data_IF_752484512948
#
_entry.id   IF_752484512948
#
_cell.length_a   1.000
_cell.length_b   1.000
_cell.length_c   1.000
_cell.angle_alpha   90.00
_cell.angle_beta   90.00
_cell.angle_gamma   90.00
#
_symmetry.space_group_name_H-M   'P 1'
#
loop_
_entity.id
_entity.type
_entity.pdbx_description
1 polymer ?
#
# COMPACT_ATOMS: atom_id res chain seq x y z
N UNK A 1 -19.59 -12.30 16.32
CA UNK A 1 -19.25 -12.21 14.45
C UNK A 1 -17.86 -12.35 14.62
N UNK A 2 -17.39 -13.24 13.94
CA UNK A 2 -15.91 -13.48 13.42
C UNK A 2 -15.72 -12.21 12.60
N UNK A 3 -14.62 -11.52 13.07
CA UNK A 3 -14.16 -10.57 12.37
C UNK A 3 -13.72 -11.11 11.19
N UNK A 4 -14.31 -10.49 10.10
CA UNK A 4 -14.15 -11.25 8.56
C UNK A 4 -12.44 -10.21 8.05
N UNK A 5 -11.42 -10.88 7.63
CA UNK A 5 -10.36 -10.14 7.22
C UNK A 5 -10.71 -9.15 6.15
N UNK A 6 -9.95 -7.81 6.74
CA UNK A 6 -9.75 -6.61 6.01
C UNK A 6 -9.10 -6.91 5.41
N UNK A 7 -8.96 -6.59 3.65
CA UNK A 7 -7.62 -6.53 3.13
C UNK A 7 -7.06 -4.79 2.38
N UNK A 8 -5.83 -5.18 2.44
CA UNK A 8 -5.38 -4.16 1.92
C UNK A 8 -5.41 -3.79 -0.09
N UNK A 9 -5.58 -2.59 -0.41
CA UNK A 9 -5.81 -2.06 -1.73
C UNK A 9 -4.97 -1.05 -1.75
N UNK A 10 -3.62 -1.39 -2.63
CA UNK A 10 -2.59 -0.42 -2.89
C UNK A 10 -2.87 0.05 -4.35
N UNK A 11 -3.06 1.30 -4.69
CA UNK A 11 -3.17 1.87 -5.97
C UNK A 11 -2.25 2.32 -6.53
N UNK A 12 -1.27 1.54 -6.74
CA UNK A 12 0.20 1.97 -7.79
C UNK A 12 0.08 2.18 -9.35
N UNK A 13 -0.70 2.31 -9.66
CA UNK A 13 -1.17 2.35 -11.42
C UNK A 13 -0.65 3.53 -11.86
N UNK A 14 -0.24 4.68 -11.09
CA UNK A 14 -0.09 6.21 -11.44
C UNK A 14 1.24 6.18 -12.34
N UNK A 15 1.39 6.93 -13.76
CA UNK A 15 2.04 7.06 -14.37
C UNK A 15 3.58 8.18 -14.04
N UNK A 16 3.10 9.10 -13.35
CA UNK A 16 4.10 10.26 -12.71
C UNK A 16 5.20 10.81 -14.41
N UNK A 17 4.28 11.36 -14.43
CA UNK A 17 4.29 12.00 -16.14
C UNK A 17 5.38 13.17 -15.56
N UNK A 18 4.78 14.02 -14.42
CA UNK A 18 5.95 14.81 -13.98
C UNK A 18 7.50 14.39 -13.47
N UNK A 19 7.14 13.07 -13.22
CA UNK A 19 8.52 12.54 -12.25
C UNK A 19 9.85 11.95 -13.40
N UNK A 20 9.25 11.77 -14.57
CA UNK A 20 9.60 11.28 -15.85
C UNK A 20 9.84 9.25 -15.84
N UNK A 21 9.07 8.74 -14.59
CA UNK A 21 9.03 7.74 -14.52
C UNK A 21 8.25 6.86 -13.39
N UNK A 22 7.04 5.87 -13.47
CA UNK A 22 6.35 5.30 -13.02
C UNK A 22 6.48 5.87 -10.83
N UNK A 23 5.76 6.54 -10.71
CA UNK A 23 5.66 6.61 -9.13
C UNK A 23 5.55 5.55 -8.13
N UNK A 24 4.93 4.65 -8.55
CA UNK A 24 5.40 2.94 -7.60
C UNK A 24 6.98 2.93 -7.52
N UNK A 25 7.76 2.88 -8.73
CA UNK A 25 9.45 2.44 -8.66
C UNK A 25 9.77 3.73 -7.77
N UNK A 26 9.31 4.86 -7.52
CA UNK A 26 10.48 5.80 -7.17
C UNK A 26 11.12 4.91 -5.94
N UNK A 27 12.46 5.37 -5.88
CA UNK A 27 13.20 5.27 -4.64
C UNK A 27 13.05 6.09 -3.22
N UNK A 28 12.52 5.94 -2.47
CA UNK A 28 12.43 7.01 -1.24
C UNK A 28 13.11 5.81 -0.20
N UNK A 29 14.62 6.33 0.40
CA UNK A 29 15.25 5.29 1.08
C UNK A 29 15.79 4.12 0.96
N UNK A 30 16.33 3.60 -0.24
CA UNK A 30 16.62 2.84 -0.75
C UNK A 30 14.93 1.32 -1.33
N UNK A 31 14.19 2.20 -0.97
CA UNK A 31 12.91 1.42 -1.09
C UNK A 31 11.75 1.59 -2.03
N UNK A 32 11.26 1.40 -3.12
CA UNK A 32 9.92 1.87 -3.83
C UNK A 32 8.90 1.80 -3.11
N UNK A 33 8.29 2.83 -3.68
CA UNK A 33 6.82 3.22 -3.20
C UNK A 33 6.21 2.60 -2.97
N UNK A 34 6.23 1.30 -3.95
CA UNK A 34 5.25 0.70 -3.86
C UNK A 34 5.52 -0.16 -2.95
N UNK A 35 6.72 -0.77 -2.81
CA UNK A 35 7.20 -1.65 -1.41
C UNK A 35 6.68 -1.16 -0.45
N UNK A 36 7.21 0.02 0.25
CA UNK A 36 6.36 1.01 1.09
C UNK A 36 5.21 0.89 1.39
N UNK A 37 4.15 1.41 0.32
CA UNK A 37 2.94 1.15 0.37
C UNK A 37 2.00 -0.41 0.59
N UNK A 38 2.95 -1.75 0.45
CA UNK A 38 2.60 -2.90 0.90
C UNK A 38 3.36 -2.94 2.51
N UNK A 39 4.57 -2.74 3.10
CA UNK A 39 4.54 -2.94 4.13
C UNK A 39 3.35 -2.26 5.30
N UNK A 40 3.39 -0.74 4.58
CA UNK A 40 2.64 0.19 4.89
C UNK A 40 1.03 -0.49 5.44
N UNK A 41 0.45 -1.69 4.37
CA UNK A 41 -0.77 -2.01 4.60
C UNK A 41 -0.79 -3.15 5.31
N UNK A 42 0.36 -3.78 5.15
CA UNK A 42 0.73 -5.35 6.39
C UNK A 42 1.17 -5.18 7.65
N UNK A 43 1.93 -4.00 8.01
CA UNK A 43 2.03 -3.55 9.25
C UNK A 43 0.92 -3.13 9.72
N UNK A 44 0.08 -2.58 8.81
CA UNK A 44 -1.30 -1.89 9.26
C UNK A 44 -2.06 -3.32 10.07
N UNK A 45 -1.79 -4.35 9.58
CA UNK A 45 -2.47 -5.78 9.79
C UNK A 45 -4.02 -5.72 8.91
N UNK A 46 -3.64 -5.48 7.28
CA UNK A 46 -4.35 -5.94 6.29
C UNK A 46 -4.01 -7.39 5.55
N UNK A 47 -4.86 -8.09 5.56
CA UNK A 47 -4.17 -9.03 4.36
C UNK A 47 -5.87 -9.78 4.13
N UNK A 48 -5.98 -10.27 2.67
CA UNK A 48 -4.65 -10.23 1.67
C UNK A 48 -4.05 -8.89 1.52
N UNK A 49 -3.08 -7.81 0.63
CA UNK A 49 -2.73 -6.93 0.18
C UNK A 49 -2.59 -6.98 -1.40
N UNK A 50 -3.23 -6.32 -2.08
CA UNK A 50 -3.98 -6.29 -2.90
C UNK A 50 -2.97 -4.83 -3.78
N UNK A 51 -2.15 -5.25 -5.10
CA UNK A 51 -1.35 -3.96 -5.14
C UNK A 51 -2.15 -4.18 -6.89
N UNK A 52 -2.80 -2.56 -7.41
CA UNK A 52 -2.71 -2.32 -8.22
C UNK A 52 -1.78 -1.79 -9.32
N UNK A 53 -1.59 -2.08 -9.77
CA UNK A 53 -0.55 -1.80 -11.08
C UNK A 53 -1.04 -1.68 -12.67
N UNK A 54 -0.17 -0.73 -13.06
CA UNK A 54 -0.74 0.46 -14.82
C UNK A 54 0.08 0.62 -15.01
N UNK A 55 1.11 2.01 -15.47
CA UNK A 55 2.23 2.12 -15.94
C UNK A 55 3.73 1.63 -15.46
N UNK A 56 3.67 0.96 -14.61
CA UNK A 56 4.64 0.03 -14.01
C UNK A 56 3.92 -1.42 -14.16
N UNK A 57 4.43 -2.11 -14.63
CA UNK A 57 4.15 -3.81 -14.53
C UNK A 57 4.85 -4.48 -13.21
N UNK A 58 3.67 -5.81 -13.08
CA UNK A 58 4.05 -6.04 -11.36
C UNK A 58 5.55 -6.83 -11.54
N UNK A 59 6.01 -7.12 -12.23
CA UNK A 59 7.77 -7.82 -12.45
C UNK A 59 8.47 -6.94 -11.82
N UNK A 60 8.05 -5.07 -12.22
CA UNK A 60 9.01 -4.20 -12.20
C UNK A 60 8.64 -3.61 -10.47
N UNK A 61 7.50 -3.95 -10.36
CA UNK A 61 7.29 -3.54 -8.31
C UNK A 61 7.85 -4.60 -7.28
N UNK A 62 8.58 -5.93 -7.89
CA UNK A 62 9.13 -6.59 -6.55
C UNK A 62 8.13 -7.58 -5.96
N UNK A 63 6.90 -7.56 -6.43
CA UNK A 63 5.74 -8.07 -5.33
C UNK A 63 5.60 -9.58 -6.20
N UNK A 64 6.30 -10.45 -6.65
CA UNK A 64 6.90 -12.24 -6.69
C UNK A 64 7.53 -12.67 -5.25
N UNK A 65 7.74 -13.77 -5.41
CA UNK A 65 8.29 -14.02 -4.19
C UNK A 65 9.88 -14.25 -4.67
N UNK A 66 10.82 -13.61 -3.61
CA UNK A 66 12.17 -13.14 -3.62
C UNK A 66 12.90 -14.93 -3.69
N UNK A 67 12.93 -14.64 -5.39
CA UNK A 67 14.32 -15.52 -5.47
C UNK A 67 15.37 -15.47 -4.61
N UNK A 68 16.20 -17.00 -3.81
CA UNK A 68 17.21 -17.01 -2.81
C UNK A 68 18.01 -16.98 -4.25
N UNK A 69 18.71 -15.63 -4.19
CA UNK A 69 20.37 -15.75 -4.56
C UNK A 69 20.52 -14.24 -5.23
N UNK A 70 20.56 -13.50 -5.59
CA UNK A 70 20.43 -11.96 -5.81
C UNK A 70 21.46 -10.47 -4.76
N UNK A 71 22.27 -11.09 -3.35
CA UNK A 71 23.39 -10.49 -3.14
C UNK A 71 24.42 -11.29 -3.06
N UNK A 72 24.91 -11.11 -4.28
CA UNK A 72 26.81 -11.10 -4.26
C UNK A 72 27.35 -11.41 -5.61
N UNK A 73 27.32 -10.53 -6.27
CA UNK A 73 28.30 -10.48 -7.53
C UNK A 73 28.85 -8.68 -7.29
N UNK A 74 29.76 -8.54 -6.41
CA UNK A 74 30.85 -7.84 -6.59
C UNK A 74 31.77 -8.49 -5.63
N UNK A 75 32.76 -9.76 -5.52
CA UNK A 75 34.23 -9.86 -5.04
C UNK A 75 35.09 -10.65 -6.16
N UNK A 76 36.32 -9.80 -6.24
CA UNK A 76 37.45 -10.58 -6.51
C UNK A 76 37.65 -11.95 -6.17
N UNK A 77 37.83 -12.91 -7.30
CA UNK A 77 38.82 -14.14 -6.77
C UNK A 77 40.15 -15.01 -6.33
N UNK A 78 40.12 -14.50 -5.42
CA UNK A 78 41.74 -15.19 -4.87
C UNK A 78 40.95 -15.99 -3.52
N UNK A 79 41.64 -17.20 -3.47
CA UNK A 79 41.56 -18.11 -1.87
C UNK A 79 41.42 -18.59 -1.62
N UNK A 80 41.92 -20.14 -2.11
CA UNK A 80 42.04 -21.33 -1.70
C UNK A 80 41.56 -21.88 -0.35
N UNK A 81 40.54 -23.01 0.16
CA UNK A 81 40.93 -24.00 0.35
C UNK A 81 40.91 -24.28 1.91
N UNK A 82 39.88 -24.48 2.39
CA UNK A 82 39.77 -25.92 3.56
C UNK A 82 38.17 -26.24 3.99
N UNK A 83 38.26 -27.84 3.81
CA UNK A 83 37.04 -28.66 4.42
C UNK A 83 36.82 -28.44 5.69
N UNK A 84 35.41 -28.69 5.92
CA UNK A 84 34.51 -28.92 7.53
C UNK A 84 33.58 -29.07 7.70
N UNK A 85 32.72 -29.63 7.88
CA UNK A 85 31.92 -30.07 9.28
C UNK A 85 30.36 -29.59 8.71
N UNK A 86 29.22 -30.67 8.94
CA UNK A 86 28.09 -30.43 9.11
C UNK A 86 27.74 -29.81 10.34
N UNK A 87 26.60 -28.39 10.07
CA UNK A 87 25.97 -28.15 11.23
C UNK A 87 24.49 -27.99 10.54
N UNK A 88 23.50 -29.29 10.78
CA UNK A 88 22.08 -29.02 10.53
C UNK A 88 21.66 -28.00 11.48
N UNK A 89 21.23 -26.90 11.11
CA UNK A 89 20.61 -26.17 12.19
C UNK A 89 19.30 -25.69 11.45
N UNK A 90 18.37 -26.26 11.61
CA UNK A 90 17.08 -26.01 10.91
C UNK A 90 16.50 -24.64 11.44
N UNK A 91 16.73 -24.01 10.71
CA UNK A 91 15.92 -22.19 11.07
C UNK A 91 14.68 -22.23 10.43
N UNK A 92 14.35 -22.75 11.17
CA UNK A 92 12.60 -22.70 11.10
C UNK A 92 12.13 -20.94 11.22
N UNK A 93 12.55 -20.16 10.59
CA UNK A 93 12.32 -18.50 10.62
C UNK A 93 10.85 -18.67 8.93
N UNK A 94 9.85 -19.44 9.90
CA UNK A 94 8.85 -18.63 9.51
C UNK A 94 8.43 -17.36 8.83
N UNK A 95 8.63 -16.93 7.84
CA UNK A 95 8.19 -15.77 7.56
C UNK A 95 6.81 -16.37 6.60
N UNK A 96 5.64 -15.76 7.53
CA UNK A 96 4.21 -15.85 7.69
C UNK A 96 4.32 -14.63 6.45
N UNK A 97 4.27 -14.48 5.78
CA UNK A 97 4.17 -13.66 4.39
C UNK A 97 2.61 -14.11 3.77
N UNK A 98 1.93 -13.32 4.18
CA UNK A 98 0.44 -12.90 3.77
C UNK A 98 0.91 -12.94 2.14
N UNK A 99 0.01 -13.43 1.34
CA UNK A 99 -0.04 -12.74 -0.18
C UNK A 99 0.13 -11.62 -1.03
N UNK A 100 1.23 -11.13 -1.33
CA UNK A 100 1.01 -10.33 -2.60
C UNK A 100 0.16 -10.53 -3.32
N UNK A 101 -1.14 -9.86 -3.94
CA UNK A 101 -1.56 -10.13 -4.98
C UNK A 101 -1.75 -9.05 -6.17
N UNK A 102 -1.04 -8.93 -6.89
CA UNK A 102 -0.34 -7.90 -8.06
C UNK A 102 -1.97 -8.23 -8.96
N UNK A 103 -2.63 -7.00 -9.81
CA UNK A 103 -3.51 -7.10 -10.54
C UNK A 103 -3.15 -5.87 -11.34
N UNK A 104 -2.94 -5.62 -13.01
CA UNK A 104 -2.72 -5.24 -13.48
C UNK A 104 -4.14 -4.25 -14.34
N UNK A 105 -4.18 -3.02 -14.00
CA UNK A 105 -5.12 -2.69 -14.77
C UNK A 105 -4.99 -2.09 -16.29
N UNK A 106 -5.68 -3.02 -17.10
CA UNK A 106 -4.97 -2.08 -18.71
C UNK A 106 -5.64 -0.43 -18.87
N UNK A 107 -6.86 -0.28 -18.19
CA UNK A 107 -7.32 1.22 -18.24
C UNK A 107 -6.59 2.32 -17.25
N UNK A 108 -5.71 2.05 -16.71
CA UNK A 108 -4.91 2.69 -15.81
C UNK A 108 -4.98 4.48 -16.27
N UNK A 109 -4.52 4.39 -17.29
CA UNK A 109 -4.36 6.07 -18.34
C UNK A 109 -5.89 6.47 -18.11
N UNK A 110 -6.91 6.12 -17.41
CA UNK A 110 -8.49 6.46 -17.23
C UNK A 110 -8.60 7.52 -16.10
N UNK A 111 -7.69 7.07 -15.55
CA UNK A 111 -7.94 7.55 -13.99
C UNK A 111 -7.57 6.25 -13.04
N UNK A 112 -7.62 7.44 -11.68
CA UNK A 112 -7.25 6.46 -10.39
C UNK A 112 -8.80 5.44 -10.26
N UNK A 113 -10.29 6.64 -10.45
CA UNK A 113 -11.37 5.23 -10.83
C UNK A 113 -11.34 3.94 -11.16
N UNK A 114 -10.79 3.94 -12.40
CA UNK A 114 -10.34 2.77 -13.24
C UNK A 114 -9.10 1.40 -12.23
N UNK A 115 -8.76 2.43 -11.91
CA UNK A 115 -7.85 1.45 -10.47
C UNK A 115 -8.46 1.04 -9.61
N UNK A 116 -8.82 1.90 -9.16
CA UNK A 116 -10.24 1.21 -7.50
C UNK A 116 -11.22 0.63 -7.71
N UNK A 117 -11.80 0.24 -8.93
CA UNK A 117 -12.63 -0.98 -9.68
C UNK A 117 -11.73 -2.27 -9.64
N UNK A 118 -10.63 -1.66 -10.16
CA UNK A 118 -10.05 -3.36 -10.42
C UNK A 118 -9.23 -3.77 -9.28
N UNK A 119 -8.93 -2.67 -8.14
CA UNK A 119 -8.47 -3.32 -7.08
C UNK A 119 -9.86 -3.97 -5.83
N UNK A 120 -10.72 -3.44 -5.92
CA UNK A 120 -11.89 -4.25 -5.39
C UNK A 120 -12.58 -5.15 -5.72
N UNK A 121 -12.34 -5.19 -7.29
CA UNK A 121 -13.03 -6.54 -8.26
C UNK A 121 -12.33 -7.87 -7.32
N UNK A 122 -10.87 -7.38 -7.23
CA UNK A 122 -9.84 -8.69 -6.65
C UNK A 122 -9.52 -8.96 -5.76
N UNK A 123 -10.32 -8.39 -4.93
CA UNK A 123 -10.37 -8.82 -3.01
C UNK A 123 -10.77 -9.91 -2.36
N UNK A 124 -10.66 -10.89 -2.60
CA UNK A 124 -11.21 -12.44 -2.18
C UNK A 124 -12.59 -11.77 -1.17
N UNK A 125 -13.49 -13.04 -1.48
CA UNK A 125 -15.00 -12.65 -1.26
C UNK A 125 -15.01 -13.23 0.28
N UNK A 126 -14.01 -13.66 1.25
CA UNK A 126 -14.01 -13.95 2.43
C UNK A 126 -13.47 -12.67 3.19
N UNK A 127 -13.28 -11.19 2.96
CA UNK A 127 -12.66 -10.14 3.44
C UNK A 127 -14.17 -9.27 3.51
N UNK A 128 -14.07 -8.63 4.44
CA UNK A 128 -15.55 -7.61 4.64
C UNK A 128 -15.39 -6.40 4.78
N UNK A 129 -13.67 -5.81 4.33
CA UNK A 129 -13.99 -5.02 3.87
C UNK A 129 -12.53 -4.41 3.57
N UNK A 130 -12.59 -3.49 2.92
CA UNK A 130 -10.44 -3.19 2.56
C UNK A 130 -10.27 -1.50 3.06
N UNK A 131 -9.40 -1.65 2.99
CA UNK A 131 -8.14 -0.41 3.37
C UNK A 131 -7.85 -0.03 2.07
N UNK A 132 -8.09 1.23 1.06
CA UNK A 132 -7.35 2.38 0.33
C UNK A 132 -6.76 3.16 0.65
N UNK A 133 -5.49 2.57 -0.05
CA UNK A 133 -4.22 3.17 0.29
C UNK A 133 -3.79 3.38 -1.12
N UNK A 134 -2.80 5.32 -1.46
CA UNK A 134 -1.98 5.69 -2.45
C UNK A 134 -0.48 5.25 -2.09
N UNK A 135 0.10 4.92 -3.61
CA UNK A 135 1.40 4.57 -3.18
C UNK A 135 2.35 5.66 -3.33
N UNK A 136 1.58 6.76 -4.14
CA UNK A 136 2.48 8.61 -3.49
C UNK A 136 2.69 9.09 -2.10
N UNK A 137 1.92 8.44 -0.92
CA UNK A 137 1.57 9.15 -0.03
C UNK A 137 2.66 7.74 1.15
N UNK A 138 4.15 8.13 1.32
CA UNK A 138 5.00 7.03 1.78
C UNK A 138 5.22 7.46 3.30
N UNK A 139 4.61 8.40 3.41
CA UNK A 139 5.18 9.15 4.69
C UNK A 139 3.63 8.74 6.09
N UNK A 140 2.52 8.03 5.31
CA UNK A 140 1.60 7.58 6.14
C UNK A 140 2.20 6.33 7.21
N UNK A 141 1.52 6.33 8.24
CA UNK A 141 1.91 5.25 9.22
C UNK A 141 1.05 4.03 9.34
N UNK A 142 1.81 2.98 9.35
CA UNK A 142 1.04 1.69 9.46
C UNK A 142 -0.09 1.89 10.94
N UNK A 143 0.24 2.62 11.71
CA UNK A 143 -0.95 3.01 13.02
C UNK A 143 -1.97 3.51 12.64
N UNK A 144 -2.02 4.45 11.49
CA UNK A 144 -3.19 4.66 10.85
C UNK A 144 -4.29 3.80 10.22
N UNK A 145 -3.56 2.89 9.21
CA UNK A 145 -4.82 1.21 8.87
C UNK A 145 -4.67 0.75 10.01
N UNK A 146 -4.11 0.54 11.42
CA UNK A 146 -4.10 -0.71 12.34
C UNK A 146 -5.63 0.41 13.22
N UNK A 147 -5.84 1.57 13.17
CA UNK A 147 -6.54 2.46 14.03
C UNK A 147 -8.71 2.53 12.94
N UNK A 148 -8.02 2.47 11.47
CA UNK A 148 -9.20 1.73 10.83
C UNK A 148 -9.80 0.59 10.45
N UNK A 149 -8.78 -0.18 10.81
CA UNK A 149 -9.62 -2.07 11.29
C UNK A 149 -9.89 -1.74 12.40
N UNK A 150 -9.39 -0.97 13.25
CA UNK A 150 -10.06 -1.04 14.86
C UNK A 150 -11.19 -0.61 14.80
N UNK A 151 -11.16 0.71 13.87
CA UNK A 151 -13.15 1.23 13.78
C UNK A 151 -14.04 0.42 13.26
N UNK A 152 -13.45 -0.13 11.98
CA UNK A 152 -14.29 -0.90 11.34
C UNK A 152 -14.61 -2.55 12.65
N UNK A 153 -13.85 -2.98 13.38
CA UNK A 153 -13.83 -3.74 14.04
C UNK A 153 -14.97 -3.71 14.94
N UNK A 154 -15.14 -2.17 15.46
CA UNK A 154 -15.92 -1.77 16.30
C UNK A 154 -17.16 -0.81 15.67
N UNK A 155 -17.39 -1.11 14.63
CA UNK A 155 -18.43 -1.13 13.49
C UNK A 155 -18.60 -0.16 12.81
N UNK A 156 -17.70 0.47 12.43
CA UNK A 156 -17.64 1.70 11.53
C UNK A 156 -17.90 0.98 9.97
N UNK A 157 -18.95 1.26 9.52
CA UNK A 157 -19.14 0.67 8.04
C UNK A 157 -17.81 1.41 6.97
N UNK A 158 -17.81 2.68 7.15
CA UNK A 158 -17.16 3.84 6.09
C UNK A 158 -15.91 4.19 7.30
N UNK A 159 -14.01 4.19 7.48
CA UNK A 159 -13.59 4.94 8.67
C UNK A 159 -12.50 5.30 7.52
N UNK A 160 -12.83 6.89 7.67
CA UNK A 160 -11.48 7.93 7.21
C UNK A 160 -10.06 8.41 7.93
N UNK A 161 -9.13 8.36 7.45
CA UNK A 161 -8.41 9.14 8.39
C UNK A 161 -8.09 10.23 8.47
N UNK A 162 -8.22 11.50 9.42
CA UNK A 162 -8.05 12.41 9.52
C UNK A 162 -6.32 13.19 9.69
N UNK A 163 -6.19 14.24 9.24
CA UNK A 163 -4.85 14.64 9.67
C UNK A 163 -5.15 16.30 9.75
N UNK A 164 -4.80 16.97 10.99
CA UNK A 164 -5.26 18.13 11.17
C UNK A 164 -6.74 18.54 11.03
N UNK A 165 -7.25 17.72 11.30
CA UNK A 165 -8.81 17.62 10.81
C UNK A 165 -9.68 17.51 9.54
N UNK A 166 -8.32 17.06 8.68
CA UNK A 166 -8.78 17.12 6.91
C UNK A 166 -9.08 15.64 6.89
N UNK A 167 -10.02 15.25 5.98
CA UNK A 167 -9.90 13.44 5.87
C UNK A 167 -8.99 13.79 4.49
N UNK A 168 -8.14 12.57 4.28
CA UNK A 168 -7.48 12.02 3.60
C UNK A 168 -7.43 10.17 3.69
N UNK A 169 -6.52 9.93 2.83
CA UNK A 169 -5.99 8.66 2.91
C UNK A 169 -5.19 8.12 3.98
N UNK A 170 -5.42 6.97 4.65
CA UNK A 170 -5.72 5.84 3.76
C UNK A 170 -7.40 5.67 4.06
N UNK A 171 -8.54 4.84 3.53
CA UNK A 171 -9.92 5.00 3.87
C UNK A 171 -10.17 3.37 3.68
N UNK A 172 -10.94 3.01 4.47
CA UNK A 172 -11.63 1.91 4.86
C UNK A 172 -12.68 1.95 4.47
N UNK A 173 -13.18 0.87 3.82
CA UNK A 173 -14.75 0.67 3.26
C UNK A 173 -15.08 -0.80 3.22
N UNK A 174 -16.50 -0.67 3.98
CA UNK A 174 -16.80 -2.36 3.93
C UNK A 174 -17.75 -2.44 2.69
N UNK A 175 -17.64 -4.07 2.46
CA UNK A 175 -17.60 -4.74 1.30
C UNK A 175 -19.23 -4.69 0.73
N UNK A 176 -20.14 -4.22 1.39
CA UNK A 176 -21.52 -3.60 1.11
C UNK A 176 -21.67 -2.57 0.45
N UNK A 177 -20.74 -1.72 0.44
CA UNK A 177 -20.58 -0.24 -0.28
C UNK A 177 -19.54 -0.47 -1.71
N UNK A 178 -18.82 -1.45 -1.67
CA UNK A 178 -17.97 -1.51 -3.15
C UNK A 178 -18.17 -1.47 -4.31
N UNK A 179 -19.91 -2.14 -4.74
CA UNK A 179 -20.46 -1.83 -6.05
C UNK A 179 -20.81 -0.46 -5.91
N UNK A 180 -21.13 0.35 -5.54
CA UNK A 180 -21.73 1.94 -5.38
C UNK A 180 -20.69 2.63 -5.18
N UNK A 181 -19.28 2.36 -4.51
CA UNK A 181 -18.24 2.99 -4.84
C UNK A 181 -17.85 2.63 -5.84
N UNK A 182 -17.62 1.67 -6.49
CA UNK A 182 -17.25 1.44 -7.80
C UNK A 182 -17.78 1.95 -8.94
N UNK A 183 -19.04 2.02 -8.79
CA UNK A 183 -20.36 2.71 -9.72
C UNK A 183 -19.73 4.34 -9.61
N UNK A 184 -19.50 5.27 -8.49
CA UNK A 184 -19.44 6.35 -8.63
C UNK A 184 -18.28 6.73 -8.94
N UNK A 185 -16.60 5.64 -8.86
CA UNK A 185 -15.07 6.05 -9.12
C UNK A 185 -14.86 6.40 -10.74
N UNK A 186 -15.18 7.37 -10.84
CA UNK A 186 -14.37 7.94 -12.00
C UNK A 186 -13.27 9.06 -12.53
N UNK A 187 -12.61 9.19 -13.79
CA UNK A 187 -11.58 9.48 -13.60
C UNK A 187 -10.03 9.84 -12.67
N UNK A 188 -9.90 10.54 -12.03
CA UNK A 188 -8.82 10.43 -10.59
C UNK A 188 -9.51 10.87 -9.15
N UNK A 189 -11.03 10.67 -9.51
CA UNK A 189 -11.30 11.24 -8.37
C UNK A 189 -11.50 9.78 -7.08
N UNK A 190 -11.09 8.86 -7.61
CA UNK A 190 -11.37 7.63 -6.68
C UNK A 190 -12.82 7.57 -5.86
N UNK A 191 -12.22 7.09 -4.26
CA UNK A 191 -13.99 6.71 -3.84
C UNK A 191 -14.15 8.24 -3.21
N UNK A 192 -13.74 9.45 -3.40
CA UNK A 192 -14.32 10.94 -3.06
C UNK A 192 -16.02 10.85 -3.33
N UNK A 193 -16.17 10.58 -4.54
CA UNK A 193 -17.53 10.92 -4.98
C UNK A 193 -18.92 10.02 -3.84
N UNK A 194 -18.46 9.31 -3.47
CA UNK A 194 -19.05 7.83 -2.51
C UNK A 194 -19.13 8.41 -0.64
N UNK A 195 -17.77 9.20 -0.39
CA UNK A 195 -17.89 9.66 0.55
C UNK A 195 -18.65 11.19 0.98
N UNK A 196 -18.39 11.74 -0.20
CA UNK A 196 -19.34 13.31 -0.26
C UNK A 196 -20.39 12.62 -0.26
N UNK A 197 -21.38 11.89 -0.76
CA UNK A 197 -22.53 11.09 -1.09
C UNK A 197 -23.34 10.51 0.36
N UNK A 198 -22.33 10.08 1.38
CA UNK A 198 -22.25 9.45 2.11
C UNK A 198 -22.15 9.78 3.60
N UNK A 199 -21.84 10.90 3.94
CA UNK A 199 -21.29 11.41 5.29
C UNK A 199 -21.78 11.13 6.31
N UNK A 200 -23.23 10.84 6.53
CA UNK A 200 -23.48 10.15 7.57
C UNK A 200 -22.97 8.58 7.89
N UNK A 201 -22.46 7.95 6.76
CA UNK A 201 -21.65 6.80 7.03
C UNK A 201 -19.84 6.78 7.28
N UNK A 202 -19.47 8.21 7.23
CA UNK A 202 -18.07 8.27 7.34
C UNK A 202 -17.83 8.82 8.89
N UNK A 203 -16.95 7.37 9.35
CA UNK A 203 -16.09 7.92 10.72
C UNK A 203 -15.15 8.53 10.53
N UNK A 204 -14.87 9.60 10.73
CA UNK A 204 -13.11 10.48 11.13
C UNK A 204 -12.71 9.55 12.01
N UNK A 205 -11.22 9.51 11.36
CA UNK A 205 -10.43 8.91 12.77
C UNK A 205 -9.12 9.19 12.70
N UNK A 206 -8.66 10.37 13.99
CA UNK A 206 -7.37 11.25 14.29
C UNK A 206 -6.68 10.04 13.69
N UNK A 207 -5.33 10.93 13.06
CA UNK A 207 -3.89 9.94 12.76
C UNK A 207 -3.55 11.12 12.39
N UNK A 208 -3.06 12.06 12.89
CA UNK A 208 -2.03 12.98 12.69
C UNK A 208 -0.71 13.01 13.14
N UNK A 209 -0.83 11.75 14.50
CA UNK A 209 0.23 11.31 15.44
C UNK A 209 1.28 10.40 14.60
N UNK A 210 0.35 9.72 13.81
CA UNK A 210 0.55 8.33 12.87
C UNK A 210 1.74 9.07 11.40
N UNK A 211 1.94 9.82 10.96
CA UNK A 211 2.82 10.58 10.04
C UNK A 211 1.70 11.50 9.22
N UNK A 212 2.21 11.10 7.60
CA UNK A 212 1.45 12.60 7.00
C UNK A 212 0.78 12.07 5.78
N UNK A 213 0.01 12.86 5.01
CA UNK A 213 -1.00 12.47 3.94
C UNK A 213 -0.07 12.87 2.70
N UNK A 214 1.47 13.52 2.85
CA UNK A 214 1.77 14.45 1.91
C UNK A 214 2.16 13.24 0.24
N UNK A 215 1.76 13.44 -0.50
CA UNK A 215 1.73 13.18 -2.37
C UNK A 215 2.39 13.44 -2.84
N UNK A 216 3.83 12.87 -3.30
CA UNK A 216 4.60 12.87 -4.30
C UNK A 216 3.97 12.99 -5.92
N UNK A 217 3.89 14.58 -6.06
CA UNK A 217 3.58 15.09 -7.53
C UNK A 217 4.74 15.09 -8.65
N UNK A 218 5.66 15.70 -8.12
CA UNK A 218 6.77 16.23 -8.70
C UNK A 218 7.98 16.26 -8.02
N UNK A 219 8.80 16.35 -8.68
CA UNK A 219 10.82 16.55 -8.27
C UNK A 219 10.65 16.98 -6.47
N UNK A 220 10.31 18.43 -6.81
CA UNK A 220 10.64 19.42 -5.43
C UNK A 220 9.42 18.91 -4.21
N UNK A 221 8.23 18.16 -4.60
CA UNK A 221 7.22 16.98 -3.32
C UNK A 221 8.29 15.83 -3.33
N UNK A 222 9.14 15.72 -3.89
CA UNK A 222 10.27 14.09 -3.71
C UNK A 222 11.50 14.84 -2.52
N UNK A 223 11.39 15.49 -3.31
CA UNK A 223 12.79 16.42 -2.55
C UNK A 223 12.63 17.03 -1.17
N UNK A 224 11.12 17.61 -0.90
CA UNK A 224 10.51 17.76 0.21
C UNK A 224 10.33 16.62 1.18
N UNK A 225 10.00 15.43 0.71
CA UNK A 225 9.60 13.93 1.44
C UNK A 225 10.74 13.42 1.75
N UNK A 226 12.16 13.64 1.08
CA UNK A 226 13.04 13.09 1.59
C UNK A 226 13.55 13.73 2.70
N UNK A 227 13.62 15.18 2.59
CA UNK A 227 14.45 15.90 3.73
C UNK A 227 13.54 15.60 5.13
N UNK A 228 11.90 15.20 5.11
CA UNK A 228 11.32 15.17 6.20
C UNK A 228 12.01 13.89 6.71
N UNK A 229 11.73 12.83 5.67
CA UNK A 229 12.21 11.33 5.75
C UNK A 229 13.89 11.38 6.73
N UNK A 230 14.64 12.13 6.41
CA UNK A 230 15.76 12.38 7.09
C UNK A 230 15.73 12.90 8.45
N UNK A 231 14.63 13.94 8.99
CA UNK A 231 14.80 14.40 10.26
C UNK A 231 14.22 13.30 11.12
N UNK A 232 12.93 12.45 10.81
CA UNK A 232 12.04 12.08 11.68
C UNK A 232 12.13 10.80 11.49
N UNK A 233 11.88 9.80 12.47
CA UNK A 233 12.01 8.35 12.25
C UNK A 233 10.20 8.19 11.05
N UNK A 234 11.03 7.21 10.24
CA UNK A 234 9.89 6.81 9.47
C UNK A 234 8.71 6.36 10.19
N UNK A 235 7.63 6.21 10.11
CA UNK A 235 6.11 6.04 11.01
C UNK A 235 6.54 4.09 10.49
N UNK A 236 7.02 3.63 11.44
CA UNK A 236 6.88 1.91 11.34
C UNK A 236 5.46 1.23 11.86
#
# INVERSE_FOLDING_TARGET
>A
MPCGNVAGVLLAAGEGSRLGQPKALILLGGQSLARRGIALLRDGGADPVIVVTGAAGAGQLGTGPRAPGQDARDQDPSGEDSSGEDNSGEDSSGEDSSPVIAVHNPDWSTGMGSSLRVGLAAVPCHCTAAVLALADQPLVGAAAVRRLISAHAAGASVAVACYDGQPRNPVLISREYWPEVAALAAGDTGARPFLRAHRDLVTEIECGDTGRPDDIDTPDDLARIVALARTGPFPT
#
